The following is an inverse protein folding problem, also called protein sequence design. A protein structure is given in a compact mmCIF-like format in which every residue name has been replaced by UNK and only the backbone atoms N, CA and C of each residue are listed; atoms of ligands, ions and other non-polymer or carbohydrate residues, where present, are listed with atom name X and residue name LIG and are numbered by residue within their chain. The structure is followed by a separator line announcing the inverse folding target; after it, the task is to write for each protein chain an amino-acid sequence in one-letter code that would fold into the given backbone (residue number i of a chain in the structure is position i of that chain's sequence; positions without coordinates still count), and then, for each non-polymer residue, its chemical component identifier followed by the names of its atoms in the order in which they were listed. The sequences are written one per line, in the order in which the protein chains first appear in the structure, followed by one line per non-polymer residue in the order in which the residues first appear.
data_IF_231982134547
#
_entry.id   IF_231982134547
#
_cell.length_a   1.000
_cell.length_b   1.000
_cell.length_c   1.000
_cell.angle_alpha   90.00
_cell.angle_beta   90.00
_cell.angle_gamma   90.00
#
_symmetry.space_group_name_H-M   'P 1'
#
loop_
_entity.id
_entity.type
_entity.pdbx_description
1 polymer ?
#
# COMPACT_ATOMS: atom_id res chain seq x y z
N UNK A 1 -17.32 -22.99 15.41
CA UNK A 1 -17.22 -21.36 14.40
C UNK A 1 -15.80 -21.50 14.60
N UNK A 2 -15.04 -21.39 12.97
CA UNK A 2 -13.94 -21.16 12.94
C UNK A 2 -13.64 -19.94 12.67
N UNK A 3 -13.00 -19.10 13.95
CA UNK A 3 -12.26 -17.91 13.96
C UNK A 3 -10.98 -17.58 12.38
N UNK A 4 -11.26 -17.33 11.21
CA UNK A 4 -10.83 -16.63 10.35
C UNK A 4 -9.71 -15.69 10.69
N UNK A 5 -8.51 -16.42 11.94
CA UNK A 5 -7.53 -15.44 11.97
C UNK A 5 -6.23 -15.12 11.11
N UNK A 6 -7.11 -14.48 10.34
CA UNK A 6 -6.04 -13.60 9.47
C UNK A 6 -5.11 -12.95 10.83
N UNK A 7 -3.72 -12.87 10.58
CA UNK A 7 -2.96 -11.90 11.24
C UNK A 7 -2.94 -10.71 11.13
N UNK A 8 -3.53 -10.10 12.08
CA UNK A 8 -3.73 -8.92 11.60
C UNK A 8 -2.41 -8.25 12.14
N UNK A 9 -1.86 -7.56 10.85
CA UNK A 9 -0.55 -7.24 10.45
C UNK A 9 -0.86 -6.17 11.26
N UNK A 10 0.28 -4.96 11.61
CA UNK A 10 0.34 -3.78 12.31
C UNK A 10 1.69 -3.08 11.10
N UNK A 11 0.93 -1.78 10.93
CA UNK A 11 1.25 -1.06 9.87
C UNK A 11 2.60 -0.33 10.40
N UNK A 12 4.10 -0.52 10.29
CA UNK A 12 4.69 -0.13 10.83
C UNK A 12 4.89 1.84 10.64
N UNK A 13 4.29 2.50 10.19
CA UNK A 13 4.27 3.40 10.02
C UNK A 13 3.20 4.51 10.76
N UNK A 14 2.04 3.70 11.16
CA UNK A 14 0.88 4.61 11.82
C UNK A 14 0.61 3.61 13.04
N UNK A 15 1.14 2.30 13.22
CA UNK A 15 0.75 0.93 14.33
C UNK A 15 -0.61 0.63 13.89
N UNK A 16 -1.36 1.25 13.16
CA UNK A 16 -2.59 1.04 12.95
C UNK A 16 -2.46 -0.87 12.45
N UNK A 17 -4.09 -1.64 12.60
CA UNK A 17 -3.90 -2.57 12.25
C UNK A 17 -4.62 -2.66 11.15
N UNK A 18 -4.60 -3.63 9.78
CA UNK A 18 -4.77 -3.80 8.73
C UNK A 18 -4.34 -5.32 8.21
N UNK A 19 -5.50 -5.35 7.32
CA UNK A 19 -5.59 -6.68 6.72
C UNK A 19 -4.25 -6.75 5.49
N UNK A 20 -3.06 -7.31 5.84
CA UNK A 20 -2.18 -7.66 4.61
C UNK A 20 -2.44 -9.36 4.10
N UNK A 21 -2.98 -9.58 2.54
CA UNK A 21 -2.96 -10.55 2.05
C UNK A 21 -1.96 -10.50 1.17
N UNK A 22 -0.88 -10.78 1.14
CA UNK A 22 0.35 -10.85 0.39
C UNK A 22 0.07 -12.13 -0.53
N UNK A 23 -0.79 -13.21 -0.45
CA UNK A 23 -1.17 -14.48 -1.28
C UNK A 23 -1.98 -14.02 -1.82
N UNK A 24 -2.63 -13.23 -1.67
CA UNK A 24 -4.12 -12.60 -2.29
C UNK A 24 -4.39 -11.20 -2.16
N UNK A 25 -3.43 -10.84 -3.71
CA UNK A 25 -3.18 -9.30 -3.92
C UNK A 25 -4.53 -8.55 -3.71
N UNK A 26 -5.54 -9.41 -4.76
CA UNK A 26 -6.81 -8.86 -5.16
C UNK A 26 -7.58 -8.53 -4.33
N UNK A 27 -7.43 -9.06 -3.16
CA UNK A 27 -8.19 -8.94 -1.56
C UNK A 27 -7.12 -8.05 -0.46
N UNK A 28 -6.03 -7.83 -1.03
CA UNK A 28 -5.40 -6.69 -0.11
C UNK A 28 -5.91 -5.66 -0.31
N UNK A 29 -5.70 -4.67 0.69
CA UNK A 29 -5.99 -3.37 1.12
C UNK A 29 -5.32 -2.06 0.27
N UNK A 30 -3.97 -2.95 0.37
CA UNK A 30 -3.09 -2.10 -0.91
C UNK A 30 -3.36 -1.94 -2.27
N UNK A 31 -4.19 -3.20 -2.87
CA UNK A 31 -4.89 -3.30 -4.07
C UNK A 31 -5.29 -1.98 -4.85
N UNK A 32 -5.14 -1.69 -5.74
CA UNK A 32 -5.72 -0.49 -6.66
C UNK A 32 -4.91 1.11 -5.63
N UNK A 33 -3.99 0.72 -5.37
CA UNK A 33 -2.92 2.41 -5.33
C UNK A 33 -1.81 1.42 -6.30
N UNK A 34 -1.28 2.78 -6.76
CA UNK A 34 -0.35 2.87 -8.12
C UNK A 34 0.97 3.55 -7.58
N UNK A 35 1.95 3.10 -7.48
CA UNK A 35 3.29 3.43 -7.13
C UNK A 35 4.37 3.56 -8.41
N UNK A 36 5.08 4.76 -9.00
CA UNK A 36 6.15 4.61 -9.64
C UNK A 36 7.54 3.34 -9.33
N UNK A 37 8.10 3.30 -9.85
CA UNK A 37 9.22 2.18 -9.10
C UNK A 37 10.21 3.10 -8.38
N UNK A 38 10.34 4.46 -8.70
CA UNK A 38 11.41 5.33 -7.54
C UNK A 38 10.40 5.60 -6.12
N UNK A 39 9.09 5.43 -6.32
CA UNK A 39 8.72 5.34 -5.20
C UNK A 39 8.21 3.91 -4.37
N UNK A 40 8.00 3.08 -5.09
CA UNK A 40 8.53 1.82 -4.58
C UNK A 40 9.79 1.65 -4.15
N UNK A 41 10.58 2.01 -4.70
CA UNK A 41 11.98 1.56 -4.09
C UNK A 41 12.21 2.47 -3.10
N UNK A 42 11.85 3.43 -3.17
CA UNK A 42 12.01 4.45 -1.62
C UNK A 42 11.20 4.06 -0.55
N UNK A 43 10.10 3.45 -0.84
CA UNK A 43 9.10 2.33 0.06
C UNK A 43 9.66 1.13 0.75
N UNK A 44 10.08 0.47 -0.17
CA UNK A 44 10.99 -0.89 0.56
C UNK A 44 12.02 -1.18 0.73
N UNK A 45 12.81 0.62 0.94
CA UNK A 45 14.18 0.87 1.11
C UNK A 45 13.94 1.01 3.08
N UNK A 46 12.95 2.08 2.96
CA UNK A 46 12.73 3.08 4.32
C UNK A 46 11.33 1.88 5.02
N UNK A 47 10.69 0.91 4.58
CA UNK A 47 9.86 0.16 5.41
C UNK A 47 10.09 -1.60 5.16
N UNK A 48 10.57 -2.33 5.91
CA UNK A 48 10.50 -3.30 5.39
C UNK A 48 9.32 -4.76 5.52
N UNK A 49 8.38 -3.66 6.06
CA UNK A 49 7.09 -4.61 6.07
C UNK A 49 6.24 -3.73 5.32
N UNK A 50 5.03 -4.32 5.22
CA UNK A 50 3.68 -3.88 4.23
C UNK A 50 3.05 -2.88 4.78
N UNK A 51 2.23 -1.55 4.25
CA UNK A 51 1.88 -0.39 5.17
C UNK A 51 0.68 -0.81 4.89
N UNK A 52 -0.46 -0.23 5.84
CA UNK A 52 -1.80 -0.01 5.83
C UNK A 52 -2.43 1.14 4.48
N UNK A 53 -3.58 0.63 4.19
CA UNK A 53 -4.10 1.85 3.17
C UNK A 53 -4.01 3.19 3.02
N UNK A 54 -4.53 3.77 4.53
CA UNK A 54 -4.16 4.89 4.68
C UNK A 54 -2.78 5.54 4.12
N UNK A 55 -1.73 4.69 4.77
CA UNK A 55 -0.45 4.71 5.06
C UNK A 55 0.17 5.09 3.69
N UNK A 56 -0.17 4.45 2.71
CA UNK A 56 -0.12 4.06 1.43
C UNK A 56 -0.74 5.44 0.37
N UNK A 57 -1.68 5.97 0.97
CA UNK A 57 -2.95 6.92 0.19
C UNK A 57 -2.35 8.14 0.56
N UNK A 58 -1.55 8.68 1.52
CA UNK A 58 -0.51 9.37 2.72
C UNK A 58 0.68 9.90 1.72
N UNK A 59 1.06 8.40 1.59
CA UNK A 59 2.55 8.81 0.92
C UNK A 59 2.21 9.10 -0.10
N UNK A 60 1.08 8.33 -0.87
CA UNK A 60 0.90 9.16 -2.37
C UNK A 60 0.41 10.31 -2.80
N UNK A 61 0.17 10.56 -1.61
CA UNK A 61 -0.34 12.54 -1.74
C UNK A 61 0.50 13.17 -1.59
N UNK A 62 1.62 12.45 -0.73
CA UNK A 62 3.07 13.45 -0.26
C UNK A 62 3.93 13.77 -1.38
N UNK A 63 3.86 12.67 -1.87
CA UNK A 63 4.80 12.37 -3.38
C UNK A 63 3.93 12.71 -4.83
N UNK A 64 2.57 12.75 -4.50
CA UNK A 64 1.28 13.01 -5.95
C UNK A 64 1.20 14.45 -5.71
N UNK A 65 1.38 15.60 -4.92
CA UNK A 65 1.33 16.68 -4.98
C UNK A 65 3.18 16.93 -6.08
N UNK A 66 3.54 15.85 -6.27
CA UNK A 66 4.70 15.92 -7.18
C UNK A 66 4.13 15.38 -8.44
N UNK A 67 2.88 14.84 -8.91
CA UNK A 67 2.48 13.64 -9.88
C UNK A 67 1.30 13.82 -10.22
N UNK A 68 0.42 15.63 -10.48
CA UNK A 68 -0.35 16.34 -11.23
C UNK A 68 -0.49 15.30 -12.75
N UNK A 69 0.88 15.00 -13.34
CA UNK A 69 0.91 14.66 -14.92
C UNK A 69 1.12 13.01 -15.07
N UNK A 70 0.41 12.22 -14.22
CA UNK A 70 1.13 10.40 -14.70
C UNK A 70 0.00 9.75 -13.85
N UNK A 71 -1.16 10.00 -14.66
CA UNK A 71 -2.55 9.23 -14.60
C UNK A 71 -3.26 9.67 -16.05
N UNK A 72 -2.12 9.08 -17.19
CA UNK A 72 -2.48 8.29 -18.45
C UNK A 72 -2.03 7.23 -19.05
N UNK A 73 -3.07 6.16 -18.96
CA UNK A 73 -2.40 5.15 -19.48
C UNK A 73 -2.95 3.93 -18.65
N UNK A 74 -4.08 3.90 -17.90
CA UNK A 74 -4.56 2.62 -18.39
C UNK A 74 -5.60 1.59 -19.20
N UNK A 75 -4.36 1.80 -20.75
CA UNK A 75 -4.90 1.67 -21.92
C UNK A 75 -5.49 0.43 -21.72
N UNK A 76 -6.89 0.02 -21.87
CA UNK A 76 -6.88 -1.43 -22.00
C UNK A 76 -7.21 -1.36 -24.30
#
# INVERSE_FOLDING_TARGET
MNTCKHEPKKCPRCNGGFECKVGDVANCQCNGISFNEEQKKFIGEKYRDCLCRNCLLELSKQMGFFKEKFDVTSNR
#
